data_IF_131110820032
#
_entry.id   IF_131110820032
#
_cell.length_a   1.000
_cell.length_b   1.000
_cell.length_c   1.000
_cell.angle_alpha   90.00
_cell.angle_beta   90.00
_cell.angle_gamma   90.00
#
_symmetry.space_group_name_H-M   'P 1'
#
loop_
_entity.id
_entity.type
_entity.pdbx_description
1 polymer ?
#
# COMPACT_ATOMS: atom_id res chain seq x y z
N UNK A 1 46.11 0.23 37.22
CA UNK A 1 45.70 -0.89 36.73
C UNK A 1 44.39 -1.52 36.79
N UNK A 2 44.29 -2.51 38.14
CA UNK A 2 42.99 -3.18 38.04
C UNK A 2 41.80 -2.13 38.50
N UNK A 3 42.07 -1.14 38.91
CA UNK A 3 40.78 -0.49 39.25
C UNK A 3 40.35 0.14 37.90
N UNK A 4 41.44 0.21 37.38
CA UNK A 4 40.73 1.30 35.47
C UNK A 4 39.46 -0.54 34.80
N UNK A 5 40.50 -1.31 35.04
CA UNK A 5 39.57 -2.40 34.34
C UNK A 5 38.36 -2.42 34.96
N UNK A 6 37.96 -2.57 36.30
CA UNK A 6 36.55 -2.53 37.18
C UNK A 6 36.09 -1.19 36.56
N UNK A 7 36.40 -0.22 36.66
CA UNK A 7 35.74 0.68 35.91
C UNK A 7 35.86 0.96 33.90
N UNK A 8 35.92 -0.05 33.41
CA UNK A 8 35.65 -0.03 32.20
C UNK A 8 34.97 -1.30 32.19
N UNK A 9 34.84 -2.51 32.66
CA UNK A 9 34.40 -3.77 32.92
C UNK A 9 32.42 -2.89 33.01
N UNK A 10 32.77 -1.94 34.64
CA UNK A 10 30.99 -1.64 34.54
C UNK A 10 30.19 -0.95 33.98
N UNK A 11 31.69 0.31 33.08
CA UNK A 11 30.69 1.11 32.21
C UNK A 11 29.85 -0.33 30.66
N UNK A 12 30.90 -0.91 30.39
CA UNK A 12 30.16 -2.21 29.83
C UNK A 12 29.01 -2.74 29.57
N UNK A 13 28.51 -2.55 30.94
CA UNK A 13 27.23 -3.15 31.42
C UNK A 13 26.12 -2.26 31.15
N UNK A 14 26.22 -0.98 30.80
CA UNK A 14 25.12 -0.07 30.43
C UNK A 14 25.27 -0.16 28.92
N UNK A 15 25.46 -0.21 27.94
CA UNK A 15 25.34 -0.44 26.76
C UNK A 15 24.73 -1.90 26.57
N UNK A 16 23.95 -2.54 27.35
CA UNK A 16 23.31 -3.85 27.07
C UNK A 16 21.47 -3.87 26.61
N UNK A 17 21.45 -2.24 26.78
CA UNK A 17 20.10 -1.77 25.93
C UNK A 17 19.55 -2.19 24.69
N UNK A 18 19.27 -3.39 24.29
CA UNK A 18 18.73 -3.45 22.74
C UNK A 18 17.70 -3.49 22.56
N UNK A 19 17.56 -2.49 21.65
CA UNK A 19 15.98 -2.22 21.00
C UNK A 19 15.28 -3.29 20.62
N UNK A 20 14.10 -4.08 21.84
CA UNK A 20 13.32 -5.30 21.38
C UNK A 20 12.27 -4.85 19.97
N UNK A 21 12.36 -5.59 18.93
CA UNK A 21 11.49 -5.13 17.92
C UNK A 21 9.86 -5.51 18.29
N UNK A 22 9.11 -4.44 18.53
CA UNK A 22 7.51 -4.48 18.95
C UNK A 22 6.77 -5.22 18.24
N UNK A 23 6.33 -6.58 17.90
CA UNK A 23 5.15 -7.14 17.41
C UNK A 23 5.62 -7.47 16.07
N UNK A 24 4.59 -8.14 14.83
CA UNK A 24 5.47 -8.34 14.16
C UNK A 24 4.54 -8.52 12.37
N UNK A 25 4.62 -9.10 11.70
CA UNK A 25 3.94 -8.32 10.05
C UNK A 25 4.70 -9.72 9.11
N UNK A 26 3.41 -10.07 9.07
CA UNK A 26 3.39 -11.17 7.91
C UNK A 26 2.72 -10.57 6.54
N UNK A 27 3.14 -11.00 5.66
CA UNK A 27 2.25 -10.51 4.20
C UNK A 27 2.59 -11.49 2.67
N UNK A 28 3.48 -13.02 3.22
CA UNK A 28 3.70 -13.27 2.23
C UNK A 28 2.17 -14.31 1.22
N UNK A 29 0.74 -14.09 2.04
CA UNK A 29 -0.20 -14.48 1.37
C UNK A 29 -0.78 -12.75 0.91
N UNK A 30 -0.61 -11.49 1.20
CA UNK A 30 -0.93 -10.66 1.52
C UNK A 30 -1.23 -10.70 -0.15
N UNK A 31 -2.81 -10.32 -0.59
CA UNK A 31 -3.53 -10.35 -2.07
C UNK A 31 -4.71 -9.65 -1.99
N UNK A 32 -4.82 -9.20 -3.43
CA UNK A 32 -6.31 -8.73 -3.57
C UNK A 32 -6.96 -9.33 -3.93
N UNK A 33 -8.46 -9.68 -4.20
CA UNK A 33 -9.69 -10.88 -4.37
C UNK A 33 -10.67 -10.06 -4.56
N UNK A 34 -10.83 -9.56 -6.57
CA UNK A 34 -9.83 -9.13 -7.45
C UNK A 34 -8.66 -8.86 -6.81
N UNK A 35 -7.55 -8.66 -7.79
CA UNK A 35 -6.51 -8.52 -8.03
C UNK A 35 -6.49 -6.84 -9.01
N UNK A 36 -7.56 -6.73 -9.76
CA UNK A 36 -7.59 -6.03 -11.08
C UNK A 36 -9.16 -4.94 -10.83
N UNK A 37 -8.85 -3.64 -11.20
CA UNK A 37 -9.88 -3.15 -11.22
C UNK A 37 -10.07 -2.01 -12.72
N UNK A 38 -11.01 -2.27 -13.03
CA UNK A 38 -11.52 -1.41 -14.32
C UNK A 38 -12.20 0.00 -14.20
N UNK A 39 -11.37 1.01 -14.61
CA UNK A 39 -11.54 2.32 -14.45
C UNK A 39 -12.19 2.61 -15.61
N UNK A 40 -13.36 2.58 -15.95
CA UNK A 40 -14.41 3.28 -17.47
C UNK A 40 -14.32 4.27 -17.60
N UNK A 41 -13.45 4.97 -18.91
CA UNK A 41 -13.75 6.43 -19.08
C UNK A 41 -15.39 6.64 -19.83
N UNK A 42 -15.43 5.67 -20.46
CA UNK A 42 -17.03 6.45 -20.46
C UNK A 42 -18.01 4.91 -20.68
N UNK A 43 -17.88 4.86 -19.37
CA UNK A 43 -19.09 3.57 -18.73
C UNK A 43 -20.68 3.60 -19.50
N UNK A 44 -21.30 2.27 -19.56
CA UNK A 44 -22.41 2.12 -19.79
C UNK A 44 -23.26 2.54 -19.10
N UNK A 45 -24.13 3.09 -20.04
CA UNK A 45 -25.09 4.16 -19.28
C UNK A 45 -26.30 3.22 -18.95
N UNK A 46 -26.47 2.13 -19.19
CA UNK A 46 -27.32 0.75 -18.47
C UNK A 46 -26.79 0.51 -17.20
N UNK A 47 -25.45 -0.56 -17.35
CA UNK A 47 -24.75 -1.15 -16.08
C UNK A 47 -24.11 0.29 -15.60
N UNK A 48 -23.93 1.19 -15.29
CA UNK A 48 -23.47 1.82 -14.38
C UNK A 48 -24.13 3.06 -14.42
N UNK A 49 -25.64 3.01 -14.81
CA UNK A 49 -26.50 4.25 -14.61
C UNK A 49 -26.05 5.13 -13.30
N UNK A 50 -26.53 4.22 -11.50
CA UNK A 50 -25.96 4.75 -10.77
C UNK A 50 -24.78 5.61 -10.28
N UNK A 51 -23.83 4.80 -10.84
CA UNK A 51 -22.83 5.54 -10.98
C UNK A 51 -22.35 6.84 -11.36
N UNK A 52 -22.92 6.94 -12.90
CA UNK A 52 -22.85 7.79 -13.32
C UNK A 52 -24.46 9.06 -12.92
N UNK A 53 -25.01 8.92 -12.38
CA UNK A 53 -25.72 9.72 -11.92
C UNK A 53 -25.42 10.41 -10.72
N UNK A 54 -24.89 9.50 -9.55
CA UNK A 54 -24.17 9.81 -8.10
C UNK A 54 -22.53 10.19 -8.73
N UNK A 55 -22.06 10.28 -9.57
CA UNK A 55 -20.33 9.95 -9.44
C UNK A 55 -19.51 9.64 -8.59
N UNK A 56 -20.14 8.08 -8.66
CA UNK A 56 -19.83 7.18 -7.51
C UNK A 56 -18.28 6.89 -7.87
N UNK A 57 -16.90 6.96 -7.03
CA UNK A 57 -15.68 6.83 -7.65
C UNK A 57 -15.77 5.24 -7.62
N UNK A 58 -14.46 4.69 -8.60
CA UNK A 58 -13.82 3.26 -8.72
C UNK A 58 -13.03 2.61 -6.89
N UNK A 59 -13.90 2.00 -6.75
CA UNK A 59 -12.98 1.28 -5.74
C UNK A 59 -12.83 -0.03 -5.45
N UNK A 60 -11.33 -0.39 -5.63
CA UNK A 60 -11.38 -1.85 -5.13
C UNK A 60 -11.95 -2.80 -3.43
N UNK A 61 -11.73 -4.31 -3.82
CA UNK A 61 -11.92 -4.76 -2.62
C UNK A 61 -10.55 -4.51 -1.54
N UNK A 62 -10.97 -4.93 -0.57
CA UNK A 62 -9.83 -4.23 0.52
C UNK A 62 -8.11 -5.92 0.53
N UNK A 63 -7.49 -5.53 0.82
CA UNK A 63 -6.01 -6.46 0.49
C UNK A 63 -6.92 -7.29 1.60
N UNK A 64 -6.50 -8.42 1.76
CA UNK A 64 -6.54 -9.83 2.21
C UNK A 64 -5.15 -10.56 2.66
N UNK A 65 -5.38 -11.38 3.54
CA UNK A 65 -4.30 -12.46 3.51
C UNK A 65 -2.85 -12.00 4.31
N UNK A 66 -3.07 -10.99 5.38
CA UNK A 66 -2.17 -10.60 6.40
C UNK A 66 -2.35 -10.26 7.72
N UNK A 67 -1.33 -10.91 8.25
CA UNK A 67 -1.25 -11.15 9.78
C UNK A 67 -0.29 -10.57 10.29
N UNK A 68 -0.56 -9.27 11.54
CA UNK A 68 -0.04 -9.01 12.07
C UNK A 68 -0.24 -8.02 13.19
N UNK A 69 0.54 -7.41 13.88
CA UNK A 69 0.28 -6.36 14.98
C UNK A 69 -0.13 -5.00 14.39
N UNK A 70 -1.45 -4.48 15.23
CA UNK A 70 -2.12 -3.26 14.92
C UNK A 70 -1.49 -1.93 15.33
N UNK A 71 -1.55 -1.16 14.77
CA UNK A 71 -2.13 -0.83 13.47
C UNK A 71 -1.66 -1.01 12.24
N UNK A 72 -1.85 -1.41 11.20
CA UNK A 72 -1.13 -1.69 10.32
C UNK A 72 -1.81 -0.58 8.76
N UNK A 73 -0.72 -0.36 8.40
CA UNK A 73 -1.13 0.98 7.02
C UNK A 73 -0.37 0.45 5.59
N UNK A 74 -1.21 1.25 5.39
CA UNK A 74 -0.45 0.68 3.62
C UNK A 74 -0.28 2.10 2.76
N UNK A 75 0.90 1.97 1.72
CA UNK A 75 1.26 3.43 0.98
C UNK A 75 1.39 2.54 -0.57
N UNK A 76 1.09 3.06 -1.06
CA UNK A 76 1.63 3.07 -3.04
C UNK A 76 3.32 3.16 -2.53
N UNK A 77 3.99 2.31 -3.09
CA UNK A 77 5.31 2.52 -2.95
C UNK A 77 5.70 2.93 -4.44
N UNK A 78 5.16 2.04 -5.64
CA UNK A 78 6.08 2.39 -6.23
C UNK A 78 4.48 2.16 -7.82
N UNK A 79 4.76 2.55 -8.94
CA UNK A 79 3.68 2.76 -9.95
C UNK A 79 4.39 2.48 -11.27
N UNK A 80 3.91 1.04 -12.12
CA UNK A 80 4.76 0.89 -13.22
C UNK A 80 3.61 0.78 -14.48
N UNK A 81 3.84 1.29 -15.43
CA UNK A 81 2.76 1.33 -16.68
C UNK A 81 3.79 1.11 -17.97
N UNK A 82 3.05 0.85 -19.12
CA UNK A 82 4.21 0.85 -20.51
C UNK A 82 3.50 1.07 -21.43
N UNK A 83 2.09 1.57 -20.89
CA UNK A 83 1.04 2.35 -22.24
C UNK A 83 0.29 3.42 -21.63
N UNK A 84 0.32 4.11 -20.17
CA UNK A 84 0.03 4.60 -19.18
C UNK A 84 0.51 6.32 -18.90
N UNK A 85 0.30 6.88 -18.24
CA UNK A 85 1.24 7.74 -17.62
C UNK A 85 1.28 7.89 -15.94
N UNK A 86 1.74 7.74 -15.57
CA UNK A 86 2.31 7.51 -14.04
C UNK A 86 2.00 8.65 -12.98
N UNK A 87 2.63 10.08 -14.05
CA UNK A 87 2.31 11.24 -13.00
C UNK A 87 0.92 11.91 -13.01
N UNK A 88 -0.01 11.04 -14.20
CA UNK A 88 -1.47 11.78 -14.04
C UNK A 88 -2.40 10.39 -12.89
N UNK A 89 -1.26 9.38 -12.86
CA UNK A 89 -2.42 8.06 -11.99
C UNK A 89 -1.65 8.76 -10.65
N UNK A 90 -0.86 9.13 -10.22
CA UNK A 90 -0.50 9.84 -8.70
C UNK A 90 -1.22 10.82 -8.63
N UNK A 91 -1.32 11.95 -9.22
CA UNK A 91 -2.51 12.77 -9.42
C UNK A 91 -4.03 12.63 -8.16
N UNK A 92 -4.20 11.35 -8.72
CA UNK A 92 -5.73 11.43 -8.45
C UNK A 92 -5.83 10.28 -8.05
N UNK A 93 -5.34 8.96 -7.95
CA UNK A 93 -5.74 7.83 -7.43
C UNK A 93 -4.72 7.68 -5.63
N UNK A 94 -6.11 7.62 -5.04
CA UNK A 94 -5.54 7.29 -3.74
C UNK A 94 -5.57 5.41 -2.82
N UNK A 95 -4.81 5.56 -2.40
CA UNK A 95 -5.22 4.47 -1.68
C UNK A 95 -5.01 4.60 -0.02
N UNK A 96 -6.76 4.01 0.29
CA UNK A 96 -7.26 4.56 1.49
C UNK A 96 -6.65 3.70 2.91
N UNK A 97 -6.91 4.25 4.13
CA UNK A 97 -6.12 3.61 5.12
C UNK A 97 -7.07 2.08 5.15
N UNK A 98 -8.43 1.97 4.44
CA UNK A 98 -9.01 0.89 4.47
C UNK A 98 -8.46 0.06 3.60
N UNK A 99 -6.86 0.64 3.04
CA UNK A 99 -6.35 -0.85 1.93
C UNK A 99 -7.32 -0.55 0.70
N UNK A 100 -8.45 0.20 0.31
CA UNK A 100 -8.90 -0.17 -1.06
C UNK A 100 -8.57 1.18 -1.67
N UNK A 101 -8.36 0.58 -3.04
CA UNK A 101 -7.58 1.99 -4.13
C UNK A 101 -9.06 2.35 -4.51
N UNK A 102 -8.97 3.69 -4.31
CA UNK A 102 -9.93 4.71 -4.90
C UNK A 102 -9.79 5.71 -6.13
N UNK A 103 -10.81 5.15 -6.95
CA UNK A 103 -10.23 6.55 -8.47
C UNK A 103 -11.58 7.54 -8.34
N UNK A 104 -11.50 8.59 -8.80
CA UNK A 104 -12.61 9.73 -8.87
C UNK A 104 -13.30 9.20 -10.33
N UNK A 105 -14.58 9.42 -10.10
CA UNK A 105 -15.51 9.36 -11.05
C UNK A 105 -15.11 10.21 -12.49
N UNK A 106 -14.94 11.47 -11.94
CA UNK A 106 -14.41 12.49 -13.31
C UNK A 106 -12.76 11.99 -12.51
N UNK A 107 -11.84 12.04 -13.53
CA UNK A 107 -10.56 11.61 -13.43
C UNK A 107 -9.78 11.92 -14.90
N UNK A 108 -8.66 12.19 -14.71
CA UNK A 108 -7.61 12.61 -15.82
C UNK A 108 -6.59 11.98 -16.29
N UNK A 109 -6.64 10.83 -15.43
CA UNK A 109 -5.56 9.56 -15.62
C UNK A 109 -5.94 9.38 -16.91
N UNK A 110 -4.60 9.13 -17.48
CA UNK A 110 -4.78 8.53 -19.02
C UNK A 110 -4.69 6.63 -19.05
N UNK A 111 -5.30 6.90 -19.86
CA UNK A 111 -5.90 4.98 -20.75
C UNK A 111 -3.83 4.53 -20.66
N UNK A 112 -4.02 3.02 -20.33
CA UNK A 112 -3.36 2.39 -19.71
C UNK A 112 -3.39 1.14 -18.81
N UNK A 113 -2.61 -0.23 -18.54
CA UNK A 113 -2.56 -0.47 -17.28
C UNK A 113 -1.83 -0.09 -16.41
N UNK A 114 -2.09 -0.28 -15.14
CA UNK A 114 -1.00 0.29 -13.96
C UNK A 114 -0.75 -0.64 -13.17
N UNK A 115 0.38 -1.03 -12.76
CA UNK A 115 0.84 -2.35 -12.13
C UNK A 115 1.21 -1.62 -10.76
N UNK A 116 0.92 -1.68 -9.36
CA UNK A 116 0.88 -1.07 -8.44
C UNK A 116 1.31 -1.80 -7.19
N UNK A 117 2.81 -1.36 -6.75
CA UNK A 117 3.39 -1.90 -5.69
C UNK A 117 2.87 -0.90 -4.66
N UNK A 118 2.82 -2.17 -3.51
CA UNK A 118 2.07 -1.47 -2.24
C UNK A 118 3.28 -2.05 -1.18
N UNK A 119 3.84 -1.05 -0.29
CA UNK A 119 4.24 -1.02 0.88
C UNK A 119 3.25 -1.03 2.14
N UNK A 120 3.38 -2.44 2.91
CA UNK A 120 2.70 -2.76 4.06
C UNK A 120 3.37 -2.56 4.95
N UNK A 121 3.16 -1.75 6.37
CA UNK A 121 3.52 -1.60 7.58
C UNK A 121 3.09 -1.61 9.17
N UNK A 122 4.09 -1.76 9.67
CA UNK A 122 3.39 -1.56 11.26
C UNK A 122 4.76 -1.33 12.48
N UNK A 123 4.30 -1.12 13.43
CA UNK A 123 5.54 -0.44 14.22
C UNK A 123 6.54 -1.35 13.68
N UNK A 124 7.76 -1.16 13.60
CA UNK A 124 9.09 -2.19 13.38
C UNK A 124 9.21 -3.35 12.07
N UNK A 125 8.63 -3.09 11.36
CA UNK A 125 8.17 -3.95 9.84
C UNK A 125 7.76 -2.99 8.76
N UNK A 126 8.39 -3.20 7.85
CA UNK A 126 7.46 -2.37 6.49
C UNK A 126 8.49 -3.48 4.96
N UNK A 127 7.01 -3.56 5.09
CA UNK A 127 7.31 -4.49 3.40
C UNK A 127 6.61 -4.30 2.17
N UNK A 128 7.35 -4.26 0.92
CA UNK A 128 7.15 -3.90 -0.52
C UNK A 128 6.51 -4.99 -1.42
N UNK A 129 5.20 -5.21 -1.65
CA UNK A 129 4.60 -6.38 -2.50
C UNK A 129 5.22 -5.67 -4.17
N UNK A 130 5.68 -5.91 -5.01
CA UNK A 130 5.41 -5.46 -5.97
C UNK A 130 4.17 -6.19 -7.08
N UNK A 131 3.94 -5.29 -7.66
CA UNK A 131 2.44 -5.48 -8.81
C UNK A 131 1.90 -6.21 -7.87
N UNK A 132 1.41 -5.54 -6.49
CA UNK A 132 0.08 -6.60 -5.93
C UNK A 132 -1.54 -6.31 -6.39
N UNK A 133 -1.94 -5.11 -7.25
CA UNK A 133 -2.73 -4.62 -7.61
C UNK A 133 -2.76 -4.03 -8.50
N UNK A 134 -3.71 -4.12 -9.92
CA UNK A 134 -3.87 -3.72 -11.21
C UNK A 134 -4.88 -2.89 -11.37
N UNK A 135 -4.66 -1.63 -11.95
CA UNK A 135 -5.56 -0.40 -12.67
C UNK A 135 -5.41 -0.85 -13.88
N UNK A 136 -6.59 -0.86 -14.83
CA UNK A 136 -6.37 -0.72 -16.12
C UNK A 136 -7.71 0.31 -16.38
N UNK A 137 -6.86 1.46 -17.03
CA UNK A 137 -8.08 2.66 -17.47
C UNK A 137 -8.22 2.66 -18.81
N UNK A 138 -9.52 2.33 -19.48
CA UNK A 138 -10.01 1.93 -20.56
C UNK A 138 -11.66 3.15 -20.84
#
# INVERSE_FOLDING_TARGET
MKQIIYILFMFFAFIACDETKVGYLEVDEASYDPNTMIVQKNPDEEEEADRIERKYPWVSSPIQGILGTYPIHYKIAGVHTSDGDVESFYNEVQLRGDSCFEVPFENSIKEGTYYIDVNIYNRGYSLVRDSLFIIVVE
#
